data_IF_693711668877
#
_entry.id   IF_693711668877
#
_cell.length_a   1.000
_cell.length_b   1.000
_cell.length_c   1.000
_cell.angle_alpha   90.00
_cell.angle_beta   90.00
_cell.angle_gamma   90.00
#
_symmetry.space_group_name_H-M   'P 1'
#
loop_
_entity.id
_entity.type
_entity.pdbx_description
1 polymer ?
#
# COMPACT_ATOMS: atom_id res chain seq x y z
N UNK A 1 10.57 -15.07 -4.98
CA UNK A 1 11.69 -13.91 -4.74
C UNK A 1 10.54 -12.46 -4.40
N UNK A 2 10.72 -12.22 -3.19
CA UNK A 2 9.69 -10.88 -3.01
C UNK A 2 10.23 -9.72 -3.10
N UNK A 3 9.84 -8.88 -4.06
CA UNK A 3 10.17 -7.23 -4.64
C UNK A 3 9.40 -6.15 -3.70
N UNK A 4 9.93 -5.28 -3.19
CA UNK A 4 9.34 -4.00 -3.05
C UNK A 4 9.97 -3.06 -3.71
N UNK A 5 8.96 -2.11 -4.20
CA UNK A 5 9.06 -0.97 -5.35
C UNK A 5 9.22 0.46 -4.07
N UNK A 6 10.57 1.20 -4.61
CA UNK A 6 10.19 2.48 -3.98
C UNK A 6 10.27 3.60 -4.97
N UNK A 7 8.89 3.90 -5.37
CA UNK A 7 8.93 5.06 -6.97
C UNK A 7 8.07 6.25 -6.87
N UNK A 8 8.16 7.52 -7.22
CA UNK A 8 7.14 7.92 -6.87
C UNK A 8 5.87 8.17 -7.71
N UNK A 9 6.78 8.09 -9.19
CA UNK A 9 5.72 7.58 -10.25
C UNK A 9 4.93 6.83 -10.19
N UNK A 10 3.83 7.07 -10.30
CA UNK A 10 2.74 5.40 -10.19
C UNK A 10 2.57 5.29 -11.33
N UNK A 11 3.28 5.88 -12.89
CA UNK A 11 2.82 5.12 -14.08
C UNK A 11 4.05 4.36 -14.16
N UNK A 12 5.23 4.50 -13.71
CA UNK A 12 6.26 3.61 -13.95
C UNK A 12 6.44 2.70 -12.54
N UNK A 13 5.55 2.74 -11.82
CA UNK A 13 5.42 1.92 -10.59
C UNK A 13 4.42 0.60 -11.33
N UNK A 14 3.59 1.31 -11.82
CA UNK A 14 2.50 0.27 -12.07
C UNK A 14 3.43 -0.52 -13.46
N UNK A 15 3.81 -0.07 -14.29
CA UNK A 15 5.13 -0.28 -15.10
C UNK A 15 5.96 -2.12 -14.01
N UNK A 16 6.45 -1.10 -13.40
CA UNK A 16 7.50 -2.13 -12.38
C UNK A 16 6.26 -3.68 -12.38
N UNK A 17 5.28 -3.43 -11.12
CA UNK A 17 4.29 -3.94 -10.75
C UNK A 17 4.40 -5.43 -11.93
N UNK A 18 3.69 -4.60 -13.31
CA UNK A 18 2.97 -6.04 -13.86
C UNK A 18 4.10 -6.36 -14.75
N UNK A 19 5.39 -5.86 -15.02
CA UNK A 19 6.60 -6.45 -15.88
C UNK A 19 6.85 -8.03 -14.73
N UNK A 20 7.13 -7.60 -13.15
CA UNK A 20 7.62 -8.36 -12.07
C UNK A 20 6.87 -9.28 -11.89
N UNK A 21 5.18 -8.82 -11.85
CA UNK A 21 4.17 -10.48 -11.73
C UNK A 21 4.24 -11.07 -12.89
N UNK A 22 4.75 -10.64 -13.79
CA UNK A 22 4.42 -11.72 -15.23
C UNK A 22 5.57 -12.48 -15.03
N UNK A 23 6.89 -12.13 -14.26
CA UNK A 23 8.14 -12.86 -14.43
C UNK A 23 7.95 -14.43 -13.17
N UNK A 24 7.91 -15.60 -13.56
CA UNK A 24 7.93 -16.90 -12.60
C UNK A 24 8.67 -16.50 -11.82
N UNK A 25 8.26 -17.10 -10.56
CA UNK A 25 9.38 -17.43 -9.10
C UNK A 25 8.95 -15.45 -8.48
N UNK A 26 8.62 -14.52 -9.20
CA UNK A 26 8.59 -12.71 -8.85
C UNK A 26 7.20 -12.16 -7.91
N UNK A 27 7.89 -11.86 -7.15
CA UNK A 27 6.17 -11.16 -6.39
C UNK A 27 6.67 -9.81 -5.74
N UNK A 28 5.73 -8.85 -7.01
CA UNK A 28 5.47 -7.66 -5.79
C UNK A 28 4.90 -7.78 -4.42
N UNK A 29 6.05 -7.18 -3.09
CA UNK A 29 5.62 -7.71 -1.63
C UNK A 29 4.91 -6.31 -1.69
N UNK A 30 5.30 -5.27 -1.69
CA UNK A 30 4.74 -3.82 -1.11
C UNK A 30 5.40 -2.53 -2.33
N UNK A 31 4.72 -1.38 -2.26
CA UNK A 31 5.18 -0.23 -2.96
C UNK A 31 5.31 1.24 -2.24
N UNK A 32 6.12 2.03 -2.43
CA UNK A 32 5.77 3.28 -1.90
C UNK A 32 6.47 4.48 -2.61
N UNK A 33 5.95 5.53 -2.46
CA UNK A 33 6.17 6.81 -2.97
C UNK A 33 7.28 7.75 -2.60
N UNK A 34 7.85 7.81 -1.22
CA UNK A 34 8.34 8.75 0.06
C UNK A 34 9.25 7.19 1.00
N UNK A 35 10.23 7.72 1.28
CA UNK A 35 11.23 7.21 2.09
C UNK A 35 10.52 7.18 3.08
N UNK A 36 9.95 7.73 3.86
CA UNK A 36 9.75 7.25 5.50
C UNK A 36 8.45 6.22 5.55
N UNK A 37 7.74 6.08 4.36
CA UNK A 37 6.82 4.98 4.53
C UNK A 37 7.48 3.75 3.88
N UNK A 38 9.04 4.07 2.26
CA UNK A 38 9.62 2.78 2.23
C UNK A 38 9.98 2.16 3.03
N UNK A 39 10.79 3.43 3.83
CA UNK A 39 11.75 2.57 5.28
C UNK A 39 10.89 1.40 6.21
N UNK A 40 10.04 1.90 6.66
CA UNK A 40 9.04 1.20 8.00
C UNK A 40 8.44 -0.30 6.89
N UNK A 41 8.18 -0.30 5.42
CA UNK A 41 7.51 -0.82 4.95
C UNK A 41 8.47 -2.32 4.45
N UNK A 42 9.53 -1.91 3.90
CA UNK A 42 10.81 -2.75 3.76
C UNK A 42 11.36 -3.70 4.98
N UNK A 43 11.49 -2.81 5.96
CA UNK A 43 11.82 -3.30 7.28
C UNK A 43 10.82 -3.97 7.98
N UNK A 44 9.19 -4.40 7.76
CA UNK A 44 9.05 -5.15 8.14
C UNK A 44 8.26 -6.05 6.86
N UNK A 45 8.08 -6.17 6.13
CA UNK A 45 8.49 -7.01 4.58
C UNK A 45 9.27 -7.75 4.42
N UNK A 46 10.52 -7.31 4.97
CA UNK A 46 11.70 -7.51 4.62
C UNK A 46 12.08 -8.43 3.35
N UNK A 47 12.27 -7.52 1.77
CA UNK A 47 11.95 -8.15 1.04
C UNK A 47 13.34 -8.38 0.59
N UNK A 48 13.33 -9.42 -0.81
CA UNK A 48 14.60 -9.76 -1.01
C UNK A 48 15.38 -9.15 -1.70
N UNK A 49 14.38 -8.06 -2.84
CA UNK A 49 15.06 -7.28 -3.32
C UNK A 49 14.00 -5.95 -3.58
N UNK A 50 14.79 -4.90 -3.34
CA UNK A 50 14.71 -3.15 -3.00
C UNK A 50 14.73 -2.83 -4.48
N UNK A 51 13.47 -2.43 -5.11
CA UNK A 51 14.02 -1.65 -6.53
C UNK A 51 13.63 -0.36 -6.15
N UNK A 52 14.63 0.63 -6.39
CA UNK A 52 14.35 1.69 -5.82
C UNK A 52 15.22 3.17 -5.97
N UNK A 53 13.91 3.66 -6.74
CA UNK A 53 14.39 5.49 -7.29
C UNK A 53 15.17 6.44 -6.09
N UNK A 54 16.18 7.50 -6.79
CA UNK A 54 16.29 7.99 -6.07
C UNK A 54 15.53 9.34 -5.97
N UNK A 55 15.15 9.74 -6.59
CA UNK A 55 14.08 10.92 -6.40
C UNK A 55 12.88 10.33 -5.87
N UNK A 56 12.25 10.89 -4.79
CA UNK A 56 11.25 9.98 -4.55
C UNK A 56 10.54 11.89 -4.04
N UNK A 57 8.68 11.06 -3.67
CA UNK A 57 7.73 12.49 -3.89
C UNK A 57 8.59 13.16 -2.19
N UNK A 58 8.86 12.44 -1.75
CA UNK A 58 9.44 12.74 0.10
C UNK A 58 10.17 12.30 0.34
N UNK A 59 11.22 12.85 0.62
CA UNK A 59 12.94 12.69 0.98
C UNK A 59 13.56 12.25 -0.36
N UNK A 60 14.93 11.23 0.15
CA UNK A 60 15.62 10.85 -0.85
C UNK A 60 16.22 8.95 -0.95
N UNK A 61 15.86 8.31 -2.28
CA UNK A 61 16.09 7.22 -2.21
C UNK A 61 17.45 6.85 -1.68
N UNK A 62 18.49 7.86 -1.92
CA UNK A 62 20.14 7.65 -1.49
C UNK A 62 20.22 7.80 0.30
N UNK A 63 19.41 8.34 1.05
CA UNK A 63 19.54 8.94 1.88
C UNK A 63 18.21 7.47 2.61
N UNK A 64 17.50 6.79 2.31
CA UNK A 64 16.31 5.73 2.28
C UNK A 64 17.63 4.47 2.14
N UNK A 65 18.69 4.30 1.22
CA UNK A 65 19.06 3.22 1.34
C UNK A 65 20.46 3.23 2.44
N UNK A 66 21.21 4.01 3.10
CA UNK A 66 21.44 4.41 3.80
C UNK A 66 21.23 4.05 5.40
N UNK A 67 19.78 4.34 5.15
CA UNK A 67 19.26 4.03 6.80
C UNK A 67 18.88 2.42 6.72
N UNK A 68 18.29 1.91 5.88
CA UNK A 68 18.20 0.35 5.90
C UNK A 68 19.52 -0.48 5.74
N UNK A 69 20.36 0.23 5.39
CA UNK A 69 21.61 -0.75 5.38
C UNK A 69 22.59 -0.74 7.30
N UNK A 70 22.04 0.84 7.82
CA UNK A 70 22.22 1.04 9.19
C UNK A 70 21.20 0.14 9.90
N UNK A 71 19.96 -0.26 9.33
CA UNK A 71 19.39 -1.01 9.84
C UNK A 71 19.57 -2.21 10.14
N UNK A 72 19.93 -2.44 9.29
CA UNK A 72 20.66 -4.19 9.53
C UNK A 72 20.28 -4.82 7.79
N UNK A 73 19.33 -4.18 7.15
CA UNK A 73 18.76 -4.66 5.98
C UNK A 73 19.87 -5.46 5.01
N UNK A 74 19.83 -6.37 4.99
CA UNK A 74 20.89 -7.88 4.10
C UNK A 74 20.46 -7.85 2.62
N UNK A 75 19.06 -7.68 2.14
CA UNK A 75 18.32 -8.28 0.83
C UNK A 75 18.96 -7.37 -0.37
N UNK A 76 19.34 -7.74 -1.48
CA UNK A 76 19.71 -6.82 -2.57
C UNK A 76 18.76 -5.78 -2.63
N UNK A 77 19.59 -4.11 -2.96
CA UNK A 77 19.01 -2.82 -3.15
C UNK A 77 19.62 -2.68 -4.76
N UNK A 78 18.49 -2.40 -5.15
CA UNK A 78 18.89 -2.25 -6.89
C UNK A 78 18.28 -0.85 -7.12
N UNK A 79 18.94 -0.13 -7.60
CA UNK A 79 18.67 1.56 -7.75
C UNK A 79 18.50 1.43 -9.40
N UNK A 80 17.43 2.44 -9.39
CA UNK A 80 17.24 2.17 -10.70
C UNK A 80 16.22 3.73 -11.15
N UNK A 81 17.20 4.61 -11.74
CA UNK A 81 16.97 5.97 -11.61
C UNK A 81 16.91 6.95 -13.15
N UNK A 82 16.18 8.06 -13.07
CA UNK A 82 16.71 9.14 -14.36
C UNK A 82 17.88 9.79 -14.21
N UNK A 83 18.65 10.12 -12.93
CA UNK A 83 19.34 11.03 -12.72
C UNK A 83 20.61 10.45 -13.45
N UNK A 84 21.75 11.38 -13.84
CA UNK A 84 22.70 10.82 -14.41
C UNK A 84 23.82 10.35 -13.15
N UNK A 85 23.59 8.86 -14.29
CA UNK A 85 23.92 7.78 -13.80
C UNK A 85 25.90 7.67 -13.27
N UNK A 86 26.46 8.56 -13.62
CA UNK A 86 27.84 8.63 -13.71
C UNK A 86 28.31 9.32 -12.31
N UNK A 87 27.38 10.53 -11.68
CA UNK A 87 27.61 11.20 -10.40
C UNK A 87 27.02 10.20 -9.80
N UNK A 88 25.98 9.55 -9.55
CA UNK A 88 25.11 9.00 -8.24
C UNK A 88 25.79 7.53 -8.17
N UNK A 89 26.70 7.23 -9.14
CA UNK A 89 26.82 5.55 -8.93
C UNK A 89 27.34 5.04 -8.26
N UNK A 90 28.75 5.74 -7.94
CA UNK A 90 29.53 5.43 -6.55
C UNK A 90 29.04 6.04 -5.70
N UNK A 91 28.54 6.88 -5.11
CA UNK A 91 27.73 7.36 -4.10
C UNK A 91 26.79 6.32 -3.57
N UNK A 92 25.68 5.53 -4.55
CA UNK A 92 24.92 4.39 -4.10
C UNK A 92 25.89 3.45 -3.88
N UNK A 93 26.75 3.16 -4.65
CA UNK A 93 27.58 1.86 -3.82
C UNK A 93 28.34 2.09 -3.03
N UNK A 94 28.90 2.72 -2.62
CA UNK A 94 29.49 3.52 -1.38
C UNK A 94 28.57 3.60 -0.16
N UNK A 95 27.43 3.90 -0.30
CA UNK A 95 26.25 3.37 0.43
C UNK A 95 25.58 1.69 0.44
N UNK A 96 26.34 1.21 -0.35
CA UNK A 96 25.94 -0.33 -0.11
C UNK A 96 24.55 -0.48 -0.88
N UNK A 97 24.45 -0.09 -2.27
CA UNK A 97 23.56 -0.22 -3.35
C UNK A 97 24.40 -1.78 -3.77
N UNK A 98 23.37 -2.51 -4.45
CA UNK A 98 23.82 -3.89 -4.82
C UNK A 98 24.12 -3.76 -6.34
N UNK A 99 23.46 -3.04 -6.80
CA UNK A 99 23.07 -3.00 -8.25
C UNK A 99 22.94 -1.16 -9.03
N UNK A 100 22.68 -0.90 -10.09
CA UNK A 100 22.90 0.18 -10.43
C UNK A 100 22.40 0.96 -11.83
N UNK A 101 20.71 1.07 -12.38
CA UNK A 101 20.65 1.43 -13.46
C UNK A 101 19.91 2.14 -13.57
N UNK A 102 20.06 2.51 -15.14
CA UNK A 102 19.37 3.49 -15.67
C UNK A 102 17.87 3.44 -15.89
N UNK A 103 16.75 4.34 -15.76
CA UNK A 103 15.66 4.00 -16.49
C UNK A 103 15.23 4.30 -17.80
N UNK A 104 15.80 4.80 -18.33
CA UNK A 104 15.81 4.82 -19.96
C UNK A 104 16.29 3.79 -20.28
N UNK A 105 17.10 3.31 -20.39
CA UNK A 105 18.03 1.86 -21.03
C UNK A 105 18.21 0.61 -20.33
N UNK A 106 18.09 0.81 -19.01
CA UNK A 106 19.12 -0.04 -18.38
C UNK A 106 17.39 -1.34 -17.51
N UNK A 107 16.16 -0.93 -18.18
CA UNK A 107 15.39 -1.51 -17.72
C UNK A 107 15.41 -3.32 -17.98
N UNK A 108 15.93 -3.40 -19.59
CA UNK A 108 15.45 -4.89 -19.65
C UNK A 108 16.62 -5.41 -19.22
N UNK A 109 17.77 -4.86 -18.65
CA UNK A 109 18.68 -5.76 -18.00
C UNK A 109 18.95 -5.95 -16.47
N UNK A 110 17.87 -4.75 -15.95
CA UNK A 110 17.63 -4.73 -14.44
C UNK A 110 16.61 -6.30 -14.79
N UNK A 111 15.27 -6.42 -15.54
CA UNK A 111 15.34 -8.17 -15.55
C UNK A 111 15.67 -9.27 -15.49
N UNK A 112 16.84 -9.11 -16.42
CA UNK A 112 17.73 -10.01 -16.53
C UNK A 112 18.69 -10.84 -15.26
N UNK A 113 18.82 -9.60 -14.60
CA UNK A 113 19.74 -9.80 -13.92
C UNK A 113 18.68 -10.50 -12.56
N UNK A 114 17.43 -9.91 -12.66
CA UNK A 114 16.30 -10.09 -11.03
C UNK A 114 16.02 -11.50 -11.80
N UNK A 115 16.29 -11.74 -12.86
CA UNK A 115 15.82 -13.77 -13.28
C UNK A 115 16.91 -14.63 -13.01
N UNK A 116 18.16 -13.87 -13.19
CA UNK A 116 19.21 -14.36 -12.93
C UNK A 116 19.32 -14.66 -11.44
N UNK A 117 19.50 -13.94 -10.56
CA UNK A 117 19.72 -13.93 -9.34
C UNK A 117 18.34 -14.58 -8.48
N UNK A 118 17.09 -14.70 -9.47
CA UNK A 118 15.83 -15.83 -8.77
C UNK A 118 16.69 -17.21 -8.95
N UNK A 119 17.37 -17.12 -10.21
CA UNK A 119 17.72 -18.63 -10.13
C UNK A 119 18.59 -19.30 -9.80
N UNK A 120 19.92 -18.59 -9.50
CA UNK A 120 21.16 -18.87 -8.58
C UNK A 120 20.92 -19.05 -6.57
N UNK A 121 19.59 -18.10 -6.50
CA UNK A 121 19.20 -18.32 -5.09
C UNK A 121 18.83 -19.91 -4.54
N UNK A 122 19.48 -20.09 -3.79
CA UNK A 122 19.29 -21.87 -3.40
C UNK A 122 17.81 -21.23 -2.63
N UNK A 123 16.88 -22.23 -2.51
CA UNK A 123 15.57 -22.14 -2.07
C UNK A 123 15.59 -22.32 -0.63
N UNK A 124 15.46 -21.37 0.09
CA UNK A 124 16.34 -21.64 1.15
C UNK A 124 14.34 -21.92 1.57
N UNK A 125 14.93 -22.66 2.52
CA UNK A 125 13.65 -23.29 3.57
C UNK A 125 12.74 -21.82 4.75
N UNK A 126 13.04 -20.91 4.31
CA UNK A 126 12.36 -19.80 4.75
C UNK A 126 11.45 -18.64 3.89
N UNK A 127 10.61 -19.84 2.86
CA UNK A 127 9.62 -19.42 2.07
C UNK A 127 8.83 -19.32 3.01
N UNK A 128 8.92 -18.12 4.17
CA UNK A 128 7.71 -17.38 4.68
C UNK A 128 6.37 -17.32 3.80
N UNK A 129 5.42 -18.09 3.45
CA UNK A 129 4.52 -17.32 2.93
C UNK A 129 4.43 -15.78 2.65
N UNK A 130 5.16 -14.98 1.92
CA UNK A 130 5.34 -13.47 1.53
C UNK A 130 3.67 -13.15 2.00
N UNK A 131 3.92 -12.46 3.39
CA UNK A 131 2.56 -12.01 3.53
C UNK A 131 2.08 -11.11 2.33
N UNK A 132 0.54 -11.42 2.01
CA UNK A 132 -0.12 -10.98 0.70
C UNK A 132 -0.55 -9.35 1.79
N UNK A 133 0.06 -8.64 1.55
CA UNK A 133 -0.29 -7.05 1.34
C UNK A 133 -1.45 -6.67 1.12
N UNK A 134 -1.75 -7.11 0.17
CA UNK A 134 -3.21 -6.95 -0.84
C UNK A 134 -3.72 -7.63 -1.42
N UNK A 135 -5.06 -7.34 -1.29
CA UNK A 135 -5.97 -7.80 -1.87
C UNK A 135 -6.04 -8.59 -3.28
N UNK A 136 -6.36 -9.74 -3.81
CA UNK A 136 -6.42 -9.96 -4.84
C UNK A 136 -6.62 -9.63 -6.00
N UNK A 137 -8.12 -9.36 -5.63
CA UNK A 137 -9.46 -9.48 -6.47
C UNK A 137 -9.01 -6.97 -6.71
N UNK A 138 -9.08 -6.81 -5.62
CA UNK A 138 -9.18 -5.21 -5.24
C UNK A 138 -7.63 -4.46 -5.82
N UNK A 139 -6.62 -5.12 -5.56
CA UNK A 139 -5.34 -4.73 -5.27
C UNK A 139 -5.22 -3.74 -4.31
N UNK A 140 -5.77 -3.56 -3.41
CA UNK A 140 -6.31 -2.67 -1.80
C UNK A 140 -5.97 -3.56 -1.05
N UNK A 141 -5.05 -2.80 -0.02
CA UNK A 141 -4.43 -3.56 1.22
C UNK A 141 -5.05 -4.34 1.86
N UNK A 142 -4.66 -5.47 2.20
CA UNK A 142 -5.77 -6.17 2.78
C UNK A 142 -6.04 -6.24 4.40
N UNK A 143 -6.44 -7.08 5.10
CA UNK A 143 -7.19 -7.16 6.49
C UNK A 143 -5.11 -7.20 7.22
N UNK A 144 -4.79 -7.84 7.14
CA UNK A 144 -3.03 -7.83 7.76
C UNK A 144 -2.23 -6.61 7.40
N UNK A 145 -2.17 -6.15 6.51
CA UNK A 145 -1.41 -4.76 6.14
C UNK A 145 -2.40 -3.98 6.86
N UNK A 146 -3.99 -3.94 6.80
CA UNK A 146 -4.42 -3.02 7.33
C UNK A 146 -4.10 -3.00 9.05
N UNK A 147 -4.20 -3.57 9.38
CA UNK A 147 -4.27 -3.71 10.87
C UNK A 147 -2.40 -3.18 11.06
N UNK A 148 -1.17 -3.82 10.40
CA UNK A 148 -0.25 -3.29 10.87
C UNK A 148 -0.01 -2.08 10.65
N UNK A 149 -0.25 -1.04 9.12
CA UNK A 149 -0.36 -0.34 8.75
C UNK A 149 -1.19 0.91 9.84
N UNK A 150 -2.38 0.48 10.45
CA UNK A 150 -2.73 1.28 11.03
C UNK A 150 -1.85 1.20 12.88
N UNK A 151 -1.27 0.15 13.26
CA UNK A 151 -0.36 -0.09 14.31
C UNK A 151 0.53 1.09 14.38
N UNK A 152 1.36 1.52 12.95
CA UNK A 152 2.41 2.31 12.56
C UNK A 152 2.04 3.58 12.52
N UNK A 153 1.09 3.82 11.57
CA UNK A 153 0.88 5.42 11.60
C UNK A 153 0.10 5.98 13.35
N UNK A 154 -0.65 5.24 14.27
CA UNK A 154 -0.85 5.12 15.28
C UNK A 154 -0.05 5.64 16.22
N UNK A 155 1.29 5.02 16.01
CA UNK A 155 2.58 5.33 16.87
C UNK A 155 3.22 6.79 16.34
N UNK A 156 3.10 7.15 14.96
CA UNK A 156 3.52 8.19 14.16
C UNK A 156 2.72 9.40 14.88
N UNK A 157 1.45 9.45 14.80
CA UNK A 157 0.29 9.99 14.93
C UNK A 157 0.63 10.30 16.63
N UNK A 158 0.60 9.64 17.60
CA UNK A 158 0.92 9.72 19.14
C UNK A 158 1.88 10.59 19.13
N UNK A 159 3.64 10.56 18.18
CA UNK A 159 4.91 10.90 18.71
C UNK A 159 4.76 12.29 17.62
N UNK A 160 3.88 12.88 17.07
CA UNK A 160 3.30 14.09 16.56
C UNK A 160 2.52 15.15 16.73
N UNK A 161 1.74 14.28 17.41
CA UNK A 161 0.40 15.18 17.96
C UNK A 161 -0.51 15.18 16.81
N UNK A 162 -0.37 14.56 16.07
CA UNK A 162 -1.57 14.90 15.03
C UNK A 162 -2.91 13.84 15.21
N UNK A 163 -4.08 14.12 15.07
CA UNK A 163 -5.34 12.86 15.02
C UNK A 163 -5.45 12.38 13.62
N UNK A 164 -5.93 10.90 13.58
CA UNK A 164 -6.82 10.16 12.54
C UNK A 164 -7.62 10.05 12.69
N UNK A 165 -7.97 9.18 11.42
CA UNK A 165 -9.66 8.60 11.49
C UNK A 165 -9.74 7.53 10.26
N UNK A 166 -10.60 6.87 11.15
CA UNK A 166 -10.65 5.21 10.54
C UNK A 166 -12.22 5.33 10.04
N UNK A 167 -12.28 5.04 8.95
CA UNK A 167 -13.62 4.44 8.46
C UNK A 167 -13.75 3.11 7.97
N UNK A 168 -14.99 3.08 8.48
CA UNK A 168 -15.17 1.17 7.86
C UNK A 168 -16.68 1.56 6.94
N UNK A 169 -16.76 1.04 5.91
CA UNK A 169 -17.45 1.18 5.07
C UNK A 169 -18.10 0.04 4.37
N UNK A 170 -19.19 -1.05 5.09
CA UNK A 170 -19.65 -2.00 4.60
C UNK A 170 -20.81 -1.71 3.32
N UNK A 171 -20.63 -2.27 2.45
CA UNK A 171 -21.79 -2.67 1.26
C UNK A 171 -22.88 -3.98 1.38
N UNK A 172 -24.16 -3.28 1.66
CA UNK A 172 -25.08 -4.66 2.28
C UNK A 172 -25.42 -4.90 1.06
N UNK A 173 -25.39 -6.48 0.78
CA UNK A 173 -26.06 -6.89 -0.63
C UNK A 173 -25.12 -7.33 -1.48
N UNK A 174 -23.66 -6.80 -1.08
CA UNK A 174 -22.32 -7.13 -2.05
C UNK A 174 -22.15 -8.93 -1.80
N UNK A 175 -22.10 -9.25 -0.80
CA UNK A 175 -22.07 -10.78 -0.97
C UNK A 175 -23.15 -12.10 -1.59
N UNK A 176 -24.12 -11.10 -1.56
CA UNK A 176 -25.99 -11.99 -2.42
C UNK A 176 -25.50 -11.83 -4.05
N UNK A 177 -25.05 -10.61 -4.34
CA UNK A 177 -24.62 -11.05 -6.07
C UNK A 177 -23.96 -12.30 -6.21
N UNK A 178 -23.93 -12.74 -7.44
CA UNK A 178 -23.02 -13.75 -7.93
C UNK A 178 -21.21 -13.13 -8.12
N UNK A 179 -20.64 -14.47 -7.90
CA UNK A 179 -19.42 -13.64 -7.85
C UNK A 179 -18.50 -12.68 -8.73
N UNK A 180 -18.99 -13.18 -9.82
CA UNK A 180 -18.83 -12.46 -10.94
C UNK A 180 -18.97 -11.03 -10.93
N UNK A 181 -20.15 -10.51 -10.79
CA UNK A 181 -20.70 -9.34 -10.57
C UNK A 181 -20.26 -8.59 -9.10
N UNK A 182 -20.30 -9.76 -8.06
CA UNK A 182 -19.74 -9.30 -6.83
C UNK A 182 -18.06 -8.47 -6.71
N UNK A 183 -17.43 -9.06 -7.88
CA UNK A 183 -15.86 -9.19 -8.26
C UNK A 183 -16.14 -7.38 -8.70
N UNK A 184 -16.68 -7.26 -9.83
CA UNK A 184 -16.78 -6.25 -10.32
C UNK A 184 -16.92 -4.83 -9.55
N UNK A 185 -17.92 -4.92 -8.87
CA UNK A 185 -18.82 -4.08 -7.69
C UNK A 185 -17.35 -3.52 -7.02
N UNK A 186 -16.96 -4.79 -6.36
CA UNK A 186 -15.65 -4.68 -5.54
C UNK A 186 -14.25 -3.48 -5.98
N UNK A 187 -14.14 -4.22 -7.85
CA UNK A 187 -13.10 -3.58 -7.85
C UNK A 187 -13.51 -1.83 -8.55
N UNK A 188 -14.54 -1.79 -8.60
CA UNK A 188 -15.09 -0.31 -8.84
C UNK A 188 -15.32 0.38 -7.82
N UNK A 189 -15.68 -0.28 -6.01
CA UNK A 189 -15.30 0.41 -4.93
C UNK A 189 -13.83 0.60 -4.70
N UNK A 190 -13.13 -0.36 -4.66
CA UNK A 190 -11.46 0.15 -4.76
C UNK A 190 -11.03 1.19 -5.46
N UNK A 191 -11.78 1.88 -6.70
CA UNK A 191 -11.47 2.90 -7.98
C UNK A 191 -11.54 3.50 -6.59
N UNK A 192 -12.85 4.03 -6.33
CA UNK A 192 -13.93 5.39 -6.25
C UNK A 192 -13.33 5.58 -4.84
N UNK A 193 -12.91 4.56 -4.08
CA UNK A 193 -12.29 4.95 -2.72
C UNK A 193 -11.04 5.53 -2.61
N UNK A 194 -10.28 4.82 -3.83
CA UNK A 194 -8.58 5.48 -3.81
C UNK A 194 -8.67 6.78 -4.45
N UNK A 195 -9.68 6.88 -5.27
CA UNK A 195 -9.57 8.45 -5.41
C UNK A 195 -10.14 9.29 -4.43
N UNK A 196 -11.39 8.87 -3.79
CA UNK A 196 -11.25 9.95 -2.65
C UNK A 196 -10.60 10.37 -1.66
N UNK A 197 -9.72 8.77 -1.58
CA UNK A 197 -8.14 9.40 -0.54
C UNK A 197 -6.86 9.69 -1.02
N UNK A 198 -6.58 10.41 0.25
CA UNK A 198 -5.63 10.99 -0.33
C UNK A 198 -4.05 10.11 -0.31
N UNK A 199 -3.27 10.62 -0.97
CA UNK A 199 -1.77 9.95 -1.02
C UNK A 199 -1.24 8.97 0.16
N UNK A 200 -1.08 9.76 1.25
CA UNK A 200 -1.27 9.18 2.33
C UNK A 200 -1.67 8.39 3.06
N UNK A 201 -2.98 8.23 2.79
CA UNK A 201 -4.03 7.07 3.37
C UNK A 201 -3.82 5.67 3.04
N UNK A 202 -4.69 5.25 3.95
CA UNK A 202 -4.30 3.75 3.79
C UNK A 202 -5.92 3.47 3.33
N UNK A 203 -6.12 2.68 2.09
CA UNK A 203 -7.11 1.92 1.42
C UNK A 203 -7.32 0.61 1.81
N UNK A 204 -7.82 0.11 2.59
CA UNK A 204 -7.83 -1.39 2.50
C UNK A 204 -8.87 -2.60 2.25
N UNK A 205 -8.95 -3.53 1.89
CA UNK A 205 -9.96 -4.31 1.86
C UNK A 205 -10.37 -5.54 3.22
N UNK A 206 -11.04 -5.52 4.15
CA UNK A 206 -10.57 -6.22 5.16
C UNK A 206 -11.62 -7.60 5.24
N UNK A 207 -12.83 -7.56 4.50
CA UNK A 207 -13.49 -8.45 4.12
C UNK A 207 -14.29 -8.73 2.62
N UNK A 208 -15.14 -9.64 2.04
CA UNK A 208 -15.74 -9.87 1.59
C UNK A 208 -16.45 -8.50 0.58
N UNK A 209 -17.06 -7.71 1.64
CA UNK A 209 -18.34 -6.89 1.81
C UNK A 209 -17.71 -5.31 2.30
N UNK A 210 -16.81 -5.59 3.20
CA UNK A 210 -15.97 -4.50 3.96
C UNK A 210 -14.82 -3.95 3.65
N UNK A 211 -14.53 -2.45 3.72
CA UNK A 211 -13.80 -1.46 3.30
C UNK A 211 -13.20 -0.77 4.39
N UNK A 212 -12.26 -0.33 4.62
CA UNK A 212 -11.52 0.45 5.47
C UNK A 212 -10.40 1.42 4.53
N UNK A 213 -10.66 2.81 5.29
CA UNK A 213 -9.68 3.96 5.43
C UNK A 213 -9.36 4.46 6.52
N UNK A 214 -7.80 4.58 6.62
CA UNK A 214 -7.24 5.71 7.40
C UNK A 214 -6.91 6.97 6.88
N UNK A 215 -7.33 7.60 7.50
CA UNK A 215 -7.23 9.33 6.84
C UNK A 215 -5.97 9.11 7.83
N UNK A 216 -4.88 9.78 7.32
CA UNK A 216 -3.58 9.66 8.27
C UNK A 216 -2.98 11.34 8.76
N UNK A 217 -3.85 12.26 8.38
CA UNK A 217 -4.20 13.64 9.17
C UNK A 217 -5.34 14.18 8.82
N UNK A 218 -5.72 14.49 10.03
CA UNK A 218 -7.00 15.97 10.65
C UNK A 218 -6.33 16.95 10.88
N UNK A 219 -6.45 17.72 10.49
CA UNK A 219 -6.28 19.20 11.16
C UNK A 219 -7.58 19.90 12.21
N UNK A 220 -8.87 18.90 11.78
CA UNK A 220 -10.01 19.45 12.55
C UNK A 220 -10.89 18.48 12.65
N UNK A 221 -11.51 17.81 13.51
CA UNK A 221 -12.36 16.32 14.00
C UNK A 221 -13.54 16.47 13.27
N UNK A 222 -14.12 17.93 12.87
CA UNK A 222 -14.94 18.21 12.07
C UNK A 222 -14.97 17.83 9.91
N UNK A 223 -13.67 17.50 9.94
CA UNK A 223 -13.17 17.13 8.48
C UNK A 223 -13.72 15.59 8.25
N UNK A 224 -13.53 15.04 9.56
CA UNK A 224 -13.45 13.43 9.50
C UNK A 224 -15.46 13.33 9.47
N UNK A 225 -16.12 13.64 9.68
CA UNK A 225 -17.69 14.01 9.55
C UNK A 225 -17.92 14.26 8.31
N UNK A 226 -17.24 14.94 7.85
CA UNK A 226 -17.51 16.03 6.43
C UNK A 226 -17.17 14.63 5.20
N UNK A 227 -16.21 14.45 5.85
CA UNK A 227 -15.39 12.90 4.87
C UNK A 227 -16.10 12.08 5.03
N UNK A 228 -17.07 11.31 5.75
CA UNK A 228 -17.75 10.44 6.04
C UNK A 228 -18.97 10.72 4.86
N UNK A 229 -19.08 11.74 5.13
CA UNK A 229 -20.52 11.96 4.06
C UNK A 229 -20.42 12.02 2.75
N UNK A 230 -19.50 12.31 2.48
CA UNK A 230 -18.52 12.16 1.07
C UNK A 230 -18.80 10.89 0.41
N UNK A 231 -17.84 9.96 1.27
CA UNK A 231 -17.83 8.93 0.87
C UNK A 231 -18.80 7.83 0.89
N UNK A 232 -20.05 8.12 1.85
CA UNK A 232 -21.31 7.36 1.45
C UNK A 232 -22.18 8.27 0.30
N UNK A 233 -21.85 9.59 0.19
CA UNK A 233 -22.63 10.00 -0.93
C UNK A 233 -22.04 9.00 -2.35
N UNK A 234 -20.63 9.49 -2.63
CA UNK A 234 -19.76 8.59 -3.50
C UNK A 234 -19.90 7.26 -4.05
N UNK A 235 -20.50 6.58 -2.51
CA UNK A 235 -20.46 5.06 -2.48
C UNK A 235 -22.52 4.81 -2.61
N UNK A 236 -23.20 5.89 -3.01
CA UNK A 236 -24.75 5.48 -3.15
C UNK A 236 -24.60 5.73 -4.69
N UNK A 237 -23.83 6.11 -5.44
CA UNK A 237 -23.81 6.01 -6.30
C UNK A 237 -23.68 4.77 -7.39
N UNK A 238 -24.70 4.48 -8.49
CA UNK A 238 -24.52 2.83 -8.71
C UNK A 238 -23.71 2.42 -9.58
N UNK A 239 -23.31 0.78 -9.50
CA UNK A 239 -21.98 0.27 -10.11
C UNK A 239 -22.51 -0.31 -11.20
N UNK A 240 -22.08 0.27 -12.21
CA UNK A 240 -22.40 -0.27 -13.68
C UNK A 240 -21.67 -1.86 -14.31
N UNK A 241 -22.14 -2.84 -14.46
CA UNK A 241 -21.32 -4.04 -14.52
C UNK A 241 -22.19 -4.88 -15.71
N UNK A 242 -22.10 -5.05 -16.90
CA UNK A 242 -22.60 -5.64 -18.13
C UNK A 242 -23.72 -4.99 -18.06
N UNK A 243 -23.91 -3.73 -18.15
CA UNK A 243 -25.06 -2.91 -18.46
C UNK A 243 -26.32 -2.98 -18.24
N UNK A 244 -25.95 -3.09 -16.66
CA UNK A 244 -26.95 -3.30 -15.92
C UNK A 244 -26.42 -2.30 -14.27
N UNK A 245 -27.38 -1.80 -13.57
CA UNK A 245 -26.98 -1.15 -12.50
C UNK A 245 -27.30 -1.45 -11.11
N UNK A 246 -26.09 -1.77 -10.47
CA UNK A 246 -26.24 -2.11 -9.02
C UNK A 246 -26.48 -1.19 -7.98
N UNK A 247 -27.09 -0.95 -7.01
CA UNK A 247 -27.17 -0.04 -6.28
C UNK A 247 -27.08 -0.64 -4.55
N UNK A 248 -26.29 -0.62 -4.45
CA UNK A 248 -25.96 -1.20 -2.33
C UNK A 248 -26.43 -0.36 -1.36
N UNK A 249 -26.60 -1.30 -0.51
CA UNK A 249 -26.68 -0.34 1.28
C UNK A 249 -25.54 -0.22 1.47
N UNK A 250 -24.86 1.48 2.05
CA UNK A 250 -24.15 1.63 2.61
C UNK A 250 -24.40 1.83 4.30
N UNK A 251 -23.52 1.00 4.88
CA UNK A 251 -23.23 1.45 6.18
C UNK A 251 -21.92 1.92 6.40
N UNK A 252 -21.65 2.82 7.13
CA UNK A 252 -20.78 3.56 7.64
C UNK A 252 -20.14 4.15 8.60
N UNK A 253 -19.34 3.49 9.41
CA UNK A 253 -19.00 3.54 11.13
C UNK A 253 -17.19 4.41 10.77
N UNK A 254 -17.32 5.44 11.91
CA UNK A 254 -16.05 6.13 11.60
C UNK A 254 -15.64 6.14 13.21
N UNK A 255 -14.32 6.32 13.69
CA UNK A 255 -13.72 6.62 15.14
C UNK A 255 -12.48 7.39 15.04
N UNK A 256 -12.42 8.02 15.64
CA UNK A 256 -10.86 9.11 15.91
C UNK A 256 -10.17 8.50 16.53
N UNK A 257 -9.07 8.56 16.21
CA UNK A 257 -7.28 8.70 17.19
C UNK A 257 -7.12 10.14 17.60
N UNK A 258 -6.73 10.27 18.99
CA UNK A 258 -6.85 9.46 20.11
C UNK A 258 -8.33 10.17 20.87
N UNK A 259 -9.18 10.49 20.30
CA UNK A 259 -10.57 10.57 20.67
C UNK A 259 -11.52 9.96 21.22
N UNK A 260 -11.62 8.77 20.46
CA UNK A 260 -12.37 7.68 20.59
C UNK A 260 -11.70 6.63 21.00
N UNK A 261 -10.72 6.43 20.61
CA UNK A 261 -9.86 5.41 21.02
C UNK A 261 -8.36 5.54 20.79
N UNK A 262 -7.63 4.75 22.48
CA UNK A 262 -5.93 4.87 21.91
C UNK A 262 -5.35 3.96 21.57
N UNK A 263 -5.84 2.70 20.94
CA UNK A 263 -5.11 1.53 20.67
C UNK A 263 -5.67 1.33 18.93
N UNK A 264 -4.69 0.83 17.90
CA UNK A 264 -5.30 0.52 16.94
C UNK A 264 -6.60 -0.29 16.29
N UNK A 265 -6.16 -1.70 17.44
CA UNK A 265 -7.71 -2.19 16.99
C UNK A 265 -8.61 -1.90 18.01
N UNK A 266 -9.03 -0.78 18.92
CA UNK A 266 -10.08 -0.55 19.57
C UNK A 266 -10.64 0.60 18.27
N UNK A 267 -9.67 1.17 17.73
CA UNK A 267 -10.31 2.31 16.66
C UNK A 267 -10.76 1.29 15.71
N UNK A 268 -10.25 0.50 14.69
CA UNK A 268 -10.90 -0.64 13.92
C UNK A 268 -12.38 -1.57 14.78
N UNK A 269 -12.59 -1.52 15.66
CA UNK A 269 -13.57 -2.44 16.45
C UNK A 269 -15.07 -1.35 16.64
N UNK A 270 -14.66 -0.04 17.05
CA UNK A 270 -15.26 1.33 17.64
C UNK A 270 -16.03 1.14 16.35
N UNK A 271 -14.81 1.83 15.08
CA UNK A 271 -15.74 2.36 13.81
C UNK A 271 -16.38 1.26 12.97
N UNK A 272 -16.05 -0.09 13.41
CA UNK A 272 -17.14 -1.21 12.52
C UNK A 272 -18.38 -1.30 13.50
N UNK A 273 -18.51 -1.27 14.80
CA UNK A 273 -19.71 -0.97 15.80
C UNK A 273 -20.39 -0.26 15.17
N UNK A 274 -19.86 1.34 14.94
CA UNK A 274 -20.63 1.95 14.55
C UNK A 274 -21.22 2.59 13.03
N UNK A 275 -20.69 1.51 12.66
CA UNK A 275 -21.40 0.63 10.80
C UNK A 275 -22.29 0.06 10.89
N UNK A 276 -22.44 -0.69 12.13
CA UNK A 276 -23.41 -1.60 12.11
C UNK A 276 -24.57 -1.68 12.87
N UNK A 277 -24.80 -0.63 13.28
CA UNK A 277 -26.06 0.32 14.57
C UNK A 277 -25.93 -0.46 15.71
N UNK A 278 -24.34 -1.04 16.28
CA UNK A 278 -24.57 -1.42 17.92
C UNK A 278 -24.09 -0.41 18.24
N UNK A 279 -24.62 0.84 19.06
CA UNK A 279 -24.66 1.60 19.87
C UNK A 279 -25.66 2.24 20.04
#
# INVERSE_FOLDING_TARGET
MNIFIVEDSASIRRLLVRRLDAMPGMRVVGEAGGERQALALIQWTQPDVVLMDLSLATGSGLSLLAQLRRAGYTGRIAVLTAQDVDAYRRACLDAGADAFYDKASGLETLFDDLAEYAATRPATLDDKPAVQLRDGLTGLFNEAALHERLDQVSRCATRDGVDLAVYVVRLAGLAELPDDIAGAVARQVALRLKEASGDADIVARSSADQFAIVQTRLDQAEQAAAHARSLVALMSDPFHVDGRDYTLGIELGMALFPADAVSPRGLLTLAQATAFGAL
#
